data_IF_506745014026
#
_entry.id   IF_506745014026
#
_cell.length_a   1.000
_cell.length_b   1.000
_cell.length_c   1.000
_cell.angle_alpha   90.00
_cell.angle_beta   90.00
_cell.angle_gamma   90.00
#
_symmetry.space_group_name_H-M   'P 1'
#
loop_
_entity.id
_entity.type
_entity.pdbx_description
1 polymer ?
#
# COMPACT_ATOMS: atom_id res chain seq x y z
N UNK A 1 -33.50 -6.34 -11.00
CA UNK A 1 -32.72 -6.08 -10.00
C UNK A 1 -31.18 -5.07 -10.67
N UNK A 2 -31.46 -4.44 -11.32
CA UNK A 2 -29.66 -3.74 -11.90
C UNK A 2 -28.61 -3.90 -11.11
N UNK A 3 -27.73 -4.44 -11.70
CA UNK A 3 -26.51 -4.73 -10.82
C UNK A 3 -25.62 -3.37 -11.41
N UNK A 4 -25.39 -2.43 -9.97
CA UNK A 4 -24.29 -1.53 -10.11
C UNK A 4 -22.88 -2.51 -10.36
N UNK A 5 -22.70 -2.12 -12.07
CA UNK A 5 -21.35 -2.60 -12.25
C UNK A 5 -20.49 -0.96 -12.33
N UNK A 6 -19.36 -1.05 -11.54
CA UNK A 6 -18.58 -0.02 -11.54
C UNK A 6 -17.96 0.14 -13.17
N UNK A 7 -18.23 1.16 -13.61
CA UNK A 7 -17.92 1.61 -15.16
C UNK A 7 -16.66 2.19 -15.08
N UNK A 8 -15.26 1.45 -15.23
CA UNK A 8 -13.85 1.93 -15.49
C UNK A 8 -13.41 1.33 -16.15
N UNK A 9 -12.43 2.15 -17.12
CA UNK A 9 -11.62 1.19 -17.55
C UNK A 9 -10.87 0.19 -17.05
N UNK A 10 -10.53 -1.28 -17.82
CA UNK A 10 -9.82 -2.25 -16.92
C UNK A 10 -8.55 -1.51 -16.59
N UNK A 11 -7.99 -0.61 -17.34
CA UNK A 11 -6.85 -0.13 -16.65
C UNK A 11 -6.78 1.37 -16.47
N UNK A 12 -6.10 1.59 -15.33
CA UNK A 12 -6.31 3.54 -14.69
C UNK A 12 -5.37 4.31 -15.28
N UNK A 13 -6.20 5.33 -15.42
CA UNK A 13 -5.30 6.39 -16.86
C UNK A 13 -4.09 6.73 -15.77
N UNK A 14 -3.62 6.67 -14.89
CA UNK A 14 -2.38 7.16 -14.31
C UNK A 14 -0.99 6.24 -14.76
N UNK A 15 -1.49 4.67 -15.45
CA UNK A 15 -0.83 3.88 -15.87
C UNK A 15 -0.69 3.57 -16.84
N UNK A 16 -1.37 4.53 -18.25
CA UNK A 16 -0.97 4.87 -19.24
C UNK A 16 0.38 5.34 -19.65
N UNK A 17 0.79 5.94 -19.29
CA UNK A 17 2.30 6.75 -19.63
C UNK A 17 3.57 4.98 -19.01
N UNK A 18 2.91 4.95 -18.18
CA UNK A 18 4.48 3.63 -17.28
C UNK A 18 3.85 2.63 -18.21
N UNK A 19 2.84 2.01 -18.91
CA UNK A 19 2.32 1.18 -19.90
C UNK A 19 3.19 1.42 -21.00
N UNK A 20 2.91 2.18 -21.86
CA UNK A 20 3.35 2.97 -22.94
C UNK A 20 4.94 3.07 -22.71
N UNK A 21 5.75 3.17 -21.95
CA UNK A 21 6.90 3.66 -21.67
C UNK A 21 7.54 1.99 -22.02
N UNK A 22 7.08 1.33 -20.54
CA UNK A 22 7.54 0.24 -20.41
C UNK A 22 7.49 -0.78 -22.18
N UNK A 23 6.43 -0.43 -22.48
CA UNK A 23 6.22 -1.31 -23.66
C UNK A 23 7.20 -1.15 -24.50
N UNK A 24 7.21 0.00 -25.01
CA UNK A 24 8.51 0.74 -26.13
C UNK A 24 9.43 0.66 -25.69
N UNK A 25 10.18 0.19 -24.60
CA UNK A 25 11.16 -0.51 -24.31
C UNK A 25 11.64 -1.79 -24.32
N UNK A 26 10.33 -3.05 -23.99
CA UNK A 26 10.53 -4.41 -24.28
C UNK A 26 10.34 -4.59 -25.74
N UNK A 27 9.73 -4.08 -26.76
CA UNK A 27 9.43 -3.85 -28.00
C UNK A 27 10.93 -3.14 -28.85
N UNK A 28 11.76 -2.75 -28.40
CA UNK A 28 13.07 -1.58 -28.84
C UNK A 28 13.93 -2.80 -28.41
N UNK A 29 14.42 -3.22 -27.27
CA UNK A 29 14.78 -4.40 -26.31
C UNK A 29 14.67 -5.82 -27.57
N UNK A 30 14.02 -5.60 -27.60
CA UNK A 30 13.58 -7.44 -28.94
C UNK A 30 13.82 -7.27 -30.00
N UNK A 31 13.56 -5.74 -30.80
CA UNK A 31 14.36 -5.64 -32.23
C UNK A 31 15.39 -5.56 -32.11
N UNK A 32 16.26 -5.12 -31.54
CA UNK A 32 17.64 -4.96 -31.30
C UNK A 32 18.52 -6.58 -31.07
N UNK A 33 17.43 -7.28 -30.28
CA UNK A 33 17.93 -8.70 -29.89
C UNK A 33 18.68 -8.80 -28.83
N UNK A 34 18.28 -7.89 -27.89
CA UNK A 34 18.90 -8.43 -27.40
C UNK A 34 18.12 -8.86 -25.56
N UNK A 35 18.68 -10.08 -26.06
CA UNK A 35 17.55 -11.36 -25.95
C UNK A 35 17.36 -11.50 -24.13
N UNK A 36 18.16 -11.09 -22.72
CA UNK A 36 18.16 -10.98 -21.36
C UNK A 36 17.21 -9.64 -21.39
N UNK A 37 17.92 -8.68 -21.78
CA UNK A 37 17.15 -7.57 -21.37
C UNK A 37 15.77 -7.17 -21.68
N UNK A 38 15.49 -8.11 -23.08
CA UNK A 38 13.63 -8.00 -23.41
C UNK A 38 13.26 -8.72 -22.50
N UNK A 39 13.72 -10.18 -21.83
CA UNK A 39 13.18 -10.71 -21.01
C UNK A 39 12.29 -9.69 -19.97
N UNK A 40 13.47 -8.88 -19.06
CA UNK A 40 13.47 -8.33 -17.56
C UNK A 40 12.58 -6.97 -18.63
N UNK A 41 12.43 -6.01 -19.81
CA UNK A 41 11.78 -5.20 -20.02
C UNK A 41 10.15 -5.56 -19.81
N UNK A 42 10.08 -7.19 -20.96
CA UNK A 42 8.68 -7.42 -20.98
C UNK A 42 8.04 -8.38 -19.43
N UNK A 43 8.92 -8.38 -18.41
CA UNK A 43 8.58 -8.55 -17.15
C UNK A 43 8.10 -7.64 -16.48
N UNK A 44 9.05 -6.35 -16.56
CA UNK A 44 8.42 -5.30 -15.71
C UNK A 44 6.85 -4.57 -16.85
N UNK A 45 7.24 -4.96 -17.38
CA UNK A 45 5.50 -4.14 -18.87
C UNK A 45 4.45 -4.83 -17.83
N UNK A 46 4.57 -6.40 -17.70
CA UNK A 46 3.75 -7.01 -17.10
C UNK A 46 2.93 -6.30 -15.86
N UNK A 47 4.45 -6.22 -15.12
CA UNK A 47 4.09 -5.72 -13.81
C UNK A 47 3.71 -4.65 -13.50
N UNK A 48 4.01 -3.58 -14.49
CA UNK A 48 3.50 -2.25 -14.48
C UNK A 48 1.40 -2.48 -15.22
N UNK A 49 1.20 -3.33 -15.94
CA UNK A 49 -0.19 -3.74 -16.24
C UNK A 49 -0.68 -3.96 -15.03
N UNK A 50 -0.24 -5.27 -14.54
CA UNK A 50 -0.64 -5.81 -13.17
C UNK A 50 -1.45 -4.83 -12.29
N UNK A 51 0.10 -4.10 -12.30
CA UNK A 51 -0.14 -3.11 -11.02
C UNK A 51 -1.54 -1.96 -11.43
N UNK A 52 -1.48 -1.67 -12.98
CA UNK A 52 -2.49 -0.34 -12.92
C UNK A 52 -4.00 -1.11 -13.33
N UNK A 53 -4.47 -2.43 -13.27
CA UNK A 53 -5.31 -3.37 -13.43
C UNK A 53 -6.33 -2.15 -12.49
N UNK A 54 -7.91 -2.43 -13.08
CA UNK A 54 -8.84 -1.76 -12.52
C UNK A 54 -9.72 -2.40 -12.78
N UNK A 55 -10.28 -3.79 -12.43
CA UNK A 55 -11.56 -4.37 -12.85
C UNK A 55 -12.57 -4.36 -12.52
N UNK A 56 -13.69 -3.99 -12.79
CA UNK A 56 -15.14 -3.95 -13.04
C UNK A 56 -15.92 -4.76 -11.95
N UNK A 57 -16.31 -4.49 -10.90
CA UNK A 57 -16.79 -5.47 -10.14
C UNK A 57 -18.32 -5.51 -9.67
N UNK A 58 -19.02 -6.17 -9.11
CA UNK A 58 -20.18 -5.93 -8.80
C UNK A 58 -20.30 -5.62 -7.09
N UNK A 59 -21.04 -4.19 -7.44
CA UNK A 59 -21.26 -3.77 -6.02
C UNK A 59 -22.35 -4.41 -5.26
N UNK A 60 -22.31 -5.39 -3.82
CA UNK A 60 -23.12 -5.75 -2.86
C UNK A 60 -24.61 -4.80 -3.35
N UNK A 61 -25.60 -5.15 -2.77
CA UNK A 61 -26.62 -4.77 -2.72
C UNK A 61 -26.98 -4.32 -1.10
N UNK A 62 -27.51 -3.65 -0.75
CA UNK A 62 -27.82 -3.70 0.59
C UNK A 62 -27.85 -2.12 1.77
N UNK A 63 -29.01 -1.86 2.15
CA UNK A 63 -28.62 -0.64 3.08
C UNK A 63 -27.53 -0.57 4.06
N UNK A 64 -26.69 0.06 4.43
CA UNK A 64 -26.20 0.96 5.75
C UNK A 64 -24.73 -0.49 5.57
N UNK A 65 -24.10 -0.86 3.77
CA UNK A 65 -22.90 -1.28 3.73
C UNK A 65 -22.21 -0.64 3.80
N UNK A 66 -20.93 -0.96 4.73
CA UNK A 66 -19.69 -0.53 4.14
C UNK A 66 -18.76 -1.38 3.47
N UNK A 67 -18.42 -0.88 2.19
CA UNK A 67 -17.27 -1.70 1.49
C UNK A 67 -16.23 -1.25 1.58
N UNK A 68 -15.27 -2.63 0.83
CA UNK A 68 -13.76 -2.19 1.59
C UNK A 68 -12.98 -1.21 0.02
N UNK A 69 -12.50 -0.33 0.37
CA UNK A 69 -12.21 0.93 -0.39
C UNK A 69 -10.76 0.38 -1.38
N UNK A 70 -10.54 -0.83 -1.29
CA UNK A 70 -9.48 -1.22 -1.84
C UNK A 70 -9.00 -2.37 -1.48
N UNK A 71 -8.28 -3.58 -2.89
CA UNK A 71 -7.92 -5.36 -2.44
C UNK A 71 -6.80 -4.99 -1.41
N UNK A 72 -6.53 -5.98 -0.34
CA UNK A 72 -5.77 -5.68 0.16
C UNK A 72 -6.00 -6.88 1.62
N UNK A 73 -5.11 -6.47 2.98
CA UNK A 73 -5.59 -7.20 3.91
C UNK A 73 -5.93 -6.83 5.15
N UNK A 74 -6.68 -6.81 5.76
CA UNK A 74 -7.29 -6.23 7.02
C UNK A 74 -5.93 -6.31 8.30
N UNK A 75 -5.48 -5.24 8.34
CA UNK A 75 -4.39 -4.76 9.47
C UNK A 75 -4.79 -4.61 11.01
N UNK A 76 -5.64 -4.06 11.05
CA UNK A 76 -6.52 -3.80 12.45
C UNK A 76 -7.93 -3.44 12.24
N UNK A 77 -8.59 -3.72 13.19
CA UNK A 77 -10.37 -4.10 13.69
C UNK A 77 -9.91 -3.33 15.28
N UNK A 78 -10.08 -2.07 15.75
CA UNK A 78 -9.87 -1.70 17.10
C UNK A 78 -10.76 -0.10 17.25
N UNK A 79 -10.91 0.05 18.42
CA UNK A 79 -11.97 1.42 18.91
C UNK A 79 -10.31 2.16 18.84
N UNK A 80 -10.95 3.58 18.10
CA UNK A 80 -9.63 4.62 18.11
C UNK A 80 -10.39 6.15 17.77
N UNK A 81 -9.65 6.88 18.10
CA UNK A 81 -9.94 8.35 17.85
C UNK A 81 -9.88 8.75 16.52
N UNK A 82 -11.00 9.37 15.78
CA UNK A 82 -10.86 10.06 14.43
C UNK A 82 -10.02 10.98 14.49
N UNK A 83 -8.76 10.99 13.66
CA UNK A 83 -7.46 12.18 13.92
C UNK A 83 -8.71 13.66 12.70
N UNK A 84 -9.91 13.40 12.51
CA UNK A 84 -10.09 14.34 11.45
C UNK A 84 -11.37 15.28 11.82
N UNK A 85 -12.33 14.28 12.71
CA UNK A 85 -13.37 14.53 13.58
C UNK A 85 -13.23 14.79 14.86
N UNK A 86 -11.91 14.16 15.70
CA UNK A 86 -11.97 13.85 17.04
C UNK A 86 -12.62 13.12 17.78
N UNK A 87 -13.95 12.11 17.15
CA UNK A 87 -14.60 11.28 17.79
C UNK A 87 -14.17 10.20 18.45
N UNK A 88 -14.77 9.12 19.03
CA UNK A 88 -14.32 8.01 19.30
C UNK A 88 -15.15 7.20 17.53
N UNK A 89 -14.49 6.21 17.58
CA UNK A 89 -14.77 5.51 16.09
C UNK A 89 -14.44 3.67 16.29
N UNK A 90 -14.54 3.02 15.52
CA UNK A 90 -14.08 1.96 15.12
C UNK A 90 -13.12 2.23 13.73
N UNK A 91 -11.89 2.03 14.25
CA UNK A 91 -10.82 1.47 12.84
C UNK A 91 -11.00 0.57 12.22
N UNK A 92 -11.01 0.57 11.06
CA UNK A 92 -10.57 -0.80 10.21
C UNK A 92 -9.97 0.03 9.54
N UNK A 93 -8.47 -0.54 9.42
CA UNK A 93 -7.39 -0.44 8.36
C UNK A 93 -7.05 -1.11 7.37
N UNK A 94 -6.80 -1.50 6.27
CA UNK A 94 -6.42 -2.35 5.32
C UNK A 94 -5.51 -1.97 4.50
N UNK A 95 -4.25 -2.62 4.22
CA UNK A 95 -2.68 -2.46 4.10
C UNK A 95 -3.02 -3.13 2.52
N UNK A 96 -2.43 -2.76 1.53
CA UNK A 96 -1.93 -3.17 -0.27
C UNK A 96 -1.03 -3.38 -0.32
N UNK A 97 -0.80 -4.40 -0.54
CA UNK A 97 0.38 -4.54 -1.24
C UNK A 97 1.11 -4.75 -2.86
N UNK A 98 2.01 -4.87 -3.24
CA UNK A 98 2.27 -4.26 -4.87
C UNK A 98 1.46 -4.78 -5.80
N UNK A 99 0.80 -6.31 -5.38
CA UNK A 99 -0.05 -7.12 -6.43
C UNK A 99 -1.75 -6.81 -5.93
N UNK A 100 -1.81 -5.73 -4.81
CA UNK A 100 -3.29 -5.80 -5.07
C UNK A 100 -3.55 -4.94 -6.08
N UNK A 101 -5.12 -4.17 -6.43
CA UNK A 101 -5.29 -3.32 -7.16
C UNK A 101 -5.51 -2.29 -5.92
N UNK A 102 -5.03 -0.65 -6.61
CA UNK A 102 -4.65 0.19 -5.84
C UNK A 102 -5.85 1.36 -6.07
N UNK A 103 -6.70 0.87 -7.26
CA UNK A 103 -7.75 1.95 -7.42
C UNK A 103 -8.50 2.31 -5.47
N UNK A 104 -8.76 3.20 -5.58
CA UNK A 104 -9.53 3.63 -4.03
C UNK A 104 -10.74 3.88 -4.53
N UNK A 105 -11.86 3.33 -3.83
CA UNK A 105 -13.50 3.49 -4.09
C UNK A 105 -14.80 4.17 -2.57
N UNK A 106 -15.55 4.68 -2.85
CA UNK A 106 -16.02 5.11 -2.32
C UNK A 106 -16.82 3.79 -1.27
N UNK A 107 -16.40 4.04 0.10
CA UNK A 107 -17.26 2.58 0.44
C UNK A 107 -18.52 3.06 1.03
N UNK A 108 -19.29 3.78 1.11
CA UNK A 108 -20.49 4.42 1.04
C UNK A 108 -21.48 5.24 0.02
N UNK A 109 -22.41 5.13 0.02
CA UNK A 109 -23.46 5.96 -0.41
C UNK A 109 -23.08 7.53 0.09
N UNK A 110 -23.14 8.65 -0.26
CA UNK A 110 -22.46 10.07 0.58
C UNK A 110 -22.05 11.22 0.04
N UNK A 111 -22.04 12.16 0.74
CA UNK A 111 -21.76 13.76 0.36
C UNK A 111 -20.28 13.69 1.22
N UNK A 112 -19.45 14.25 0.60
CA UNK A 112 -17.49 15.01 1.14
C UNK A 112 -18.28 15.84 1.96
N UNK A 113 -18.16 16.32 3.20
CA UNK A 113 -18.50 16.87 3.85
C UNK A 113 -16.99 17.71 4.23
N UNK A 114 -15.37 17.06 4.54
CA UNK A 114 -14.37 17.43 4.32
C UNK A 114 -13.48 16.90 3.84
N UNK A 115 -12.08 17.34 3.27
CA UNK A 115 -10.73 17.10 2.77
C UNK A 115 -9.94 17.95 3.03
N UNK A 116 -9.20 16.66 3.98
CA UNK A 116 -7.51 17.23 4.75
C UNK A 116 -6.60 16.61 4.05
N UNK A 117 -5.71 17.07 3.57
CA UNK A 117 -4.16 16.59 3.07
C UNK A 117 -3.32 17.03 4.22
N UNK A 118 -2.28 16.15 4.53
CA UNK A 118 -1.25 16.56 5.42
C UNK A 118 -0.08 16.00 4.48
N UNK A 119 0.51 16.68 4.39
CA UNK A 119 1.91 16.58 3.99
C UNK A 119 2.76 15.66 5.17
N UNK A 120 3.85 14.46 4.42
CA UNK A 120 4.43 13.61 5.57
C UNK A 120 5.59 12.89 5.54
N UNK A 121 5.95 11.78 5.82
CA UNK A 121 6.97 11.04 5.47
C UNK A 121 6.42 9.44 4.65
N UNK A 122 7.24 8.90 3.96
CA UNK A 122 7.47 7.29 3.24
C UNK A 122 7.68 6.15 4.32
N UNK A 123 7.14 6.20 5.62
CA UNK A 123 7.08 4.58 5.85
C UNK A 123 6.85 3.79 5.29
N UNK A 124 6.69 2.42 5.71
CA UNK A 124 6.23 1.36 5.28
C UNK A 124 4.70 1.28 5.79
N UNK A 125 3.89 1.18 5.53
CA UNK A 125 2.48 1.76 5.21
C UNK A 125 1.70 0.37 6.37
N UNK A 126 2.75 -0.75 6.38
CA UNK A 126 2.11 -2.13 7.76
C UNK A 126 2.72 -1.21 9.07
N UNK A 127 3.61 -0.14 8.92
CA UNK A 127 3.76 -0.10 10.35
C UNK A 127 2.98 1.51 10.72
N UNK A 128 2.09 1.37 12.63
CA UNK A 128 1.76 1.97 13.37
C UNK A 128 2.17 3.32 12.86
N UNK A 129 3.28 3.81 13.09
CA UNK A 129 3.95 5.17 13.03
C UNK A 129 3.45 5.78 11.58
N UNK A 130 3.20 5.22 10.41
CA UNK A 130 2.59 5.19 9.34
C UNK A 130 1.18 6.19 9.14
N UNK A 131 0.22 5.56 10.49
CA UNK A 131 -0.88 6.70 10.09
C UNK A 131 -1.03 7.81 11.03
N UNK A 132 0.29 7.89 11.62
CA UNK A 132 0.76 9.50 12.13
C UNK A 132 1.69 10.87 11.28
N UNK A 133 2.41 9.72 10.82
CA UNK A 133 3.90 10.11 10.02
C UNK A 133 3.77 10.48 8.69
N UNK A 134 3.46 9.50 7.96
CA UNK A 134 3.39 9.32 6.42
C UNK A 134 2.35 10.57 6.16
N UNK A 135 2.44 11.00 4.74
CA UNK A 135 1.75 11.97 3.84
C UNK A 135 0.43 10.76 4.05
N UNK A 136 -0.93 11.29 4.05
CA UNK A 136 -1.83 11.16 4.04
C UNK A 136 -3.21 12.18 3.21
N UNK A 137 -4.18 11.68 3.18
CA UNK A 137 -5.18 12.51 2.55
C UNK A 137 -6.54 11.72 3.18
N UNK A 138 -7.09 12.21 4.11
CA UNK A 138 -8.24 11.79 4.66
C UNK A 138 -9.92 12.96 4.05
N UNK A 139 -10.95 11.80 3.85
CA UNK A 139 -12.20 12.00 3.75
C UNK A 139 -12.88 12.54 4.73
N UNK A 140 -13.71 12.87 5.13
CA UNK A 140 -14.75 12.93 6.13
C UNK A 140 -16.10 13.05 5.17
N UNK A 141 -16.81 11.67 4.95
CA UNK A 141 -17.95 11.77 4.32
C UNK A 141 -19.78 11.66 5.17
N UNK A 142 -20.53 12.39 4.86
CA UNK A 142 -21.70 12.11 5.59
C UNK A 142 -22.19 10.84 4.66
N UNK A 143 -22.97 9.80 5.09
CA UNK A 143 -23.60 8.86 4.06
C UNK A 143 -25.07 9.22 4.11
N UNK A 144 -25.84 8.37 2.97
CA UNK A 144 -27.39 9.14 3.41
C UNK A 144 -28.07 8.34 4.14
N UNK A 145 -27.87 7.57 4.66
CA UNK A 145 -28.24 7.17 5.97
C UNK A 145 -27.61 8.16 7.44
N UNK A 146 -27.50 9.79 7.07
CA UNK A 146 -26.54 10.41 7.98
C UNK A 146 -25.39 9.83 8.79
N UNK A 147 -24.84 8.59 9.05
CA UNK A 147 -23.59 8.24 9.78
C UNK A 147 -22.56 8.91 8.79
N UNK A 148 -21.24 9.84 9.72
CA UNK A 148 -20.14 10.08 9.57
C UNK A 148 -19.37 8.27 9.56
N UNK A 149 -18.71 8.29 7.86
CA UNK A 149 -17.75 7.70 7.56
C UNK A 149 -16.38 8.15 7.66
N UNK A 150 -15.47 8.59 8.23
CA UNK A 150 -14.01 8.83 7.53
C UNK A 150 -13.14 7.78 7.10
N UNK A 151 -12.11 8.21 5.74
CA UNK A 151 -11.54 7.03 5.52
C UNK A 151 -10.13 7.93 4.68
N UNK A 152 -9.04 7.43 5.48
CA UNK A 152 -7.96 7.84 5.12
C UNK A 152 -7.05 7.19 4.09
N UNK A 153 -6.27 7.73 2.68
CA UNK A 153 -5.30 7.77 2.16
C UNK A 153 -4.36 7.44 3.11
N UNK A 154 -3.28 6.66 3.22
CA UNK A 154 -1.93 7.13 3.73
C UNK A 154 -0.74 5.94 2.77
N UNK A 155 0.36 6.78 2.56
CA UNK A 155 1.20 6.73 1.66
C UNK A 155 1.91 5.42 1.77
N UNK A 156 2.73 4.65 1.53
CA UNK A 156 3.76 3.80 1.75
C UNK A 156 5.13 3.89 1.39
N UNK A 157 6.08 3.34 1.52
CA UNK A 157 7.26 3.75 1.37
C UNK A 157 8.10 4.09 -0.19
N UNK A 158 7.37 3.64 -0.83
CA UNK A 158 7.62 3.21 -2.18
C UNK A 158 6.58 4.17 -3.13
N UNK A 159 5.61 5.14 -1.90
CA UNK A 159 4.71 5.77 -2.55
C UNK A 159 5.33 7.60 -2.89
N UNK A 160 5.54 7.72 -3.78
CA UNK A 160 5.68 9.40 -4.09
C UNK A 160 4.51 10.60 -4.46
N UNK A 161 3.20 9.29 -4.55
CA UNK A 161 1.75 10.60 -4.67
C UNK A 161 0.47 9.68 -4.09
N UNK A 162 -0.49 10.87 -2.94
CA UNK A 162 -1.26 10.58 -3.07
C UNK A 162 -2.46 10.91 -4.10
N UNK A 163 -3.28 10.29 -4.86
CA UNK A 163 -4.01 11.45 -5.93
C UNK A 163 -5.47 10.97 -5.11
N UNK A 164 -6.28 12.20 -5.06
CA UNK A 164 -7.78 12.11 -4.91
C UNK A 164 -8.77 12.98 -5.57
N UNK A 165 -9.43 12.86 -6.35
CA UNK A 165 -9.88 13.63 -6.93
C UNK A 165 -11.25 14.58 -6.93
N UNK A 166 -11.69 13.96 -5.90
CA UNK A 166 -13.18 14.59 -5.03
C UNK A 166 -12.74 15.94 -4.85
N UNK A 167 -13.87 16.46 -4.22
CA UNK A 167 -13.98 17.81 -3.48
C UNK A 167 -14.56 17.97 -2.25
N UNK A 168 -14.56 18.71 -1.52
CA UNK A 168 -15.89 18.95 -0.82
C UNK A 168 -17.34 19.17 -1.39
N UNK A 169 -18.08 18.69 -1.31
CA UNK A 169 -19.64 19.14 -1.63
C UNK A 169 -19.82 18.12 -2.96
N UNK A 170 -18.76 17.10 -3.03
CA UNK A 170 -19.69 16.42 -3.97
C UNK A 170 -19.92 15.20 -3.41
N UNK A 171 -21.10 14.20 -3.97
CA UNK A 171 -21.88 13.12 -3.62
C UNK A 171 -20.83 11.87 -4.63
N UNK A 172 -20.33 10.70 -3.42
CA UNK A 172 -20.19 10.04 -3.79
C UNK A 172 -21.25 8.82 -4.06
N UNK A 173 -21.00 7.84 -4.62
CA UNK A 173 -22.08 6.60 -4.94
C UNK A 173 -21.12 5.33 -4.58
N UNK A 174 -21.44 4.29 -3.64
CA UNK A 174 -20.58 3.45 -3.38
C UNK A 174 -20.33 2.47 -4.45
N UNK A 175 -18.59 2.38 -4.50
CA UNK A 175 -17.93 1.72 -5.62
C UNK A 175 -16.82 2.83 -6.92
N UNK A 176 -17.98 4.23 -6.13
CA UNK A 176 -17.33 5.57 -7.03
C UNK A 176 -15.56 5.61 -6.54
N UNK A 177 -15.43 5.55 -8.03
CA UNK A 177 -13.59 6.28 -7.49
C UNK A 177 -13.27 7.41 -7.18
N UNK A 178 -12.75 7.30 -6.44
CA UNK A 178 -12.29 8.87 -5.32
C UNK A 178 -10.72 9.07 -5.26
N UNK A 179 -10.18 8.24 -5.93
CA UNK A 179 -8.73 8.43 -5.62
C UNK A 179 -7.29 6.66 -5.91
N UNK A 180 -6.17 7.23 -5.67
CA UNK A 180 -5.18 6.11 -6.49
C UNK A 180 -4.34 6.76 -5.58
N UNK A 181 -3.61 5.42 -5.22
CA UNK A 181 -2.38 5.34 -4.09
C UNK A 181 -1.03 4.37 -5.34
N UNK A 182 -0.02 5.52 -5.59
CA UNK A 182 1.12 4.62 -6.36
C UNK A 182 1.82 3.47 -5.37
N UNK A 183 2.14 2.27 -5.51
CA UNK A 183 3.30 1.53 -4.85
C UNK A 183 3.10 1.45 -3.42
N UNK A 184 2.39 0.56 -2.86
CA UNK A 184 2.12 0.27 -1.79
C UNK A 184 1.53 1.01 -0.82
N UNK A 185 0.87 1.00 0.09
CA UNK A 185 0.02 1.89 0.98
C UNK A 185 -1.12 1.25 1.66
N UNK A 186 -1.71 2.19 2.85
CA UNK A 186 -2.96 1.62 3.64
C UNK A 186 -3.89 2.53 3.12
N UNK A 187 -5.28 2.30 3.65
CA UNK A 187 -6.17 2.62 4.47
C UNK A 187 -6.78 2.87 5.52
N UNK A 188 -7.18 3.54 6.07
CA UNK A 188 -7.57 3.70 7.48
C UNK A 188 -9.33 4.19 7.17
N UNK A 189 -10.12 3.27 8.04
CA UNK A 189 -11.48 3.66 8.14
C UNK A 189 -12.36 3.67 8.88
N UNK A 190 -12.81 5.02 9.52
CA UNK A 190 -13.03 5.30 11.08
C UNK A 190 -14.50 5.36 10.97
N UNK A 191 -15.50 4.27 11.43
CA UNK A 191 -16.48 4.00 11.14
C UNK A 191 -17.12 4.76 12.68
N UNK A 192 -19.20 5.02 12.74
CA UNK A 192 -19.36 5.42 14.08
C UNK A 192 -19.01 4.11 15.07
N UNK A 193 -19.47 4.38 16.17
CA UNK A 193 -19.20 2.96 17.21
C UNK A 193 -20.14 1.97 17.30
N UNK A 194 -21.84 2.36 16.73
CA UNK A 194 -23.11 1.38 16.08
C UNK A 194 -22.83 0.69 15.26
N UNK A 195 -21.65 0.92 14.56
CA UNK A 195 -21.10 -0.05 13.12
C UNK A 195 -21.33 -1.21 13.73
N UNK A 196 -20.94 -2.24 12.95
CA UNK A 196 -20.54 -4.04 13.47
C UNK A 196 -19.59 -4.44 12.18
N UNK A 197 -18.58 -4.40 12.46
CA UNK A 197 -17.39 -4.94 11.69
C UNK A 197 -17.54 -6.72 11.15
N UNK A 198 -17.57 -6.99 10.17
CA UNK A 198 -17.42 -8.31 9.14
C UNK A 198 -16.45 -8.98 8.65
N UNK A 199 -15.56 -8.03 9.05
CA UNK A 199 -13.84 -8.71 8.75
C UNK A 199 -12.68 -9.09 10.34
N UNK A 200 -11.77 -9.79 9.92
CA UNK A 200 -11.61 -9.82 10.95
C UNK A 200 -9.40 -9.80 10.81
N UNK A 201 -9.03 -9.27 11.34
CA UNK A 201 -7.34 -9.10 11.41
C UNK A 201 -6.75 -10.40 10.45
N UNK A 202 -5.86 -9.80 9.08
CA UNK A 202 -5.23 -10.55 8.55
C UNK A 202 -6.51 -11.64 7.63
N UNK A 203 -7.25 -10.90 7.20
CA UNK A 203 -8.19 -11.47 6.32
C UNK A 203 -8.30 -10.45 4.91
N UNK A 204 -8.15 -11.35 3.81
CA UNK A 204 -8.08 -10.55 2.90
C UNK A 204 -9.69 -10.06 2.09
N UNK A 205 -9.48 -8.61 1.90
CA UNK A 205 -10.70 -8.19 1.00
C UNK A 205 -9.88 -7.74 -0.23
N UNK A 206 -11.67 -7.55 -0.85
CA UNK A 206 -11.55 -6.80 -2.32
C UNK A 206 -12.04 -5.60 -1.81
N UNK A 207 -11.58 -4.68 -3.00
CA UNK A 207 -12.08 -3.65 -2.75
C UNK A 207 -13.80 -3.93 -3.92
N UNK A 208 -14.96 -2.51 -3.19
CA UNK A 208 -16.05 -2.62 -3.87
C UNK A 208 -17.22 -3.86 -3.85
N UNK A 209 -16.51 -5.25 -3.20
CA UNK A 209 -17.17 -6.56 -3.08
C UNK A 209 -16.96 -6.90 -1.93
N UNK A 210 -16.36 -6.66 -0.63
CA UNK A 210 -16.43 -6.90 0.64
C UNK A 210 -16.84 -6.38 1.54
N UNK A 211 -17.55 -6.83 2.44
CA UNK A 211 -18.37 -5.71 3.20
C UNK A 211 -17.51 -5.88 4.62
N UNK A 212 -16.78 -4.74 4.86
CA UNK A 212 -16.39 -4.21 5.98
C UNK A 212 -16.94 -4.75 6.95
N UNK A 213 -17.85 -3.85 6.72
CA UNK A 213 -19.13 -3.50 8.28
C UNK A 213 -20.29 -3.12 7.68
N UNK A 214 -21.38 -2.87 8.77
CA UNK A 214 -22.87 -3.00 8.67
C UNK A 214 -23.02 -1.93 9.93
N UNK A 215 -23.41 -0.40 8.97
CA UNK A 215 -23.51 0.94 10.03
C UNK A 215 -24.90 0.59 10.55
N UNK A 216 -25.04 1.23 12.20
CA UNK A 216 -26.28 0.89 12.71
C UNK A 216 -27.09 1.93 12.08
N UNK A 217 -28.29 2.65 13.13
CA UNK A 217 -28.81 3.74 12.58
C UNK A 217 -28.17 5.00 13.33
N UNK A 218 -28.03 5.74 12.56
CA UNK A 218 -27.35 6.78 12.63
C UNK A 218 -27.47 7.36 14.39
N UNK A 219 -26.29 7.89 14.91
CA UNK A 219 -26.11 8.19 15.97
C UNK A 219 -26.64 9.95 16.05
N UNK A 220 -27.15 10.10 17.05
CA UNK A 220 -27.47 12.18 17.18
C UNK A 220 -25.97 12.62 17.22
N UNK A 221 -25.30 12.35 17.05
CA UNK A 221 -24.19 13.24 17.29
C UNK A 221 -23.85 14.75 16.90
N UNK A 222 -23.70 15.66 17.98
CA UNK A 222 -23.98 16.94 17.57
C UNK A 222 -23.03 17.18 16.77
N UNK A 223 -23.01 17.90 15.26
CA UNK A 223 -21.93 18.44 14.53
C UNK A 223 -20.96 19.01 15.02
N UNK A 224 -19.86 17.97 15.47
CA UNK A 224 -18.74 18.49 15.70
C UNK A 224 -18.26 19.73 14.73
N UNK A 225 -18.03 20.84 15.43
CA UNK A 225 -17.87 21.89 14.36
C UNK A 225 -16.36 21.94 13.61
N UNK A 226 -16.99 21.49 12.46
CA UNK A 226 -15.24 21.21 11.25
C UNK A 226 -15.00 23.02 11.81
N UNK A 227 -14.22 22.77 12.71
CA UNK A 227 -12.82 23.58 12.72
C UNK A 227 -12.52 24.71 11.12
N UNK A 228 -12.90 25.48 10.90
CA UNK A 228 -13.05 25.81 9.97
C UNK A 228 -11.55 27.22 10.22
N UNK A 229 -10.54 26.61 10.94
CA UNK A 229 -9.60 27.40 11.50
C UNK A 229 -8.43 26.45 11.70
N UNK A 230 -8.06 26.00 10.40
CA UNK A 230 -6.07 25.62 9.98
C UNK A 230 -6.18 26.12 8.69
N UNK A 231 -6.27 27.55 8.41
CA UNK A 231 -5.24 28.15 6.86
C UNK A 231 -3.62 27.37 7.32
N UNK A 232 -3.15 26.42 6.25
CA UNK A 232 -1.29 26.77 5.89
C UNK A 232 -0.35 27.46 6.46
N UNK A 233 -0.52 26.98 7.98
CA UNK A 233 0.46 27.57 8.71
C UNK A 233 0.74 26.84 9.79
N UNK A 234 1.24 25.37 9.60
CA UNK A 234 1.71 24.11 10.61
C UNK A 234 3.08 24.28 10.49
N UNK A 235 3.89 25.71 11.66
CA UNK A 235 4.84 25.79 12.10
C UNK A 235 4.90 23.77 12.82
N UNK A 236 5.84 23.57 12.72
CA UNK A 236 6.64 22.32 13.28
C UNK A 236 6.17 22.36 14.91
N UNK A 237 6.03 21.62 15.58
CA UNK A 237 5.58 21.79 17.48
C UNK A 237 7.67 21.87 17.68
N UNK A 238 7.64 22.44 18.00
CA UNK A 238 9.20 22.92 18.39
C UNK A 238 9.22 21.93 19.82
N UNK A 239 10.76 21.10 19.45
CA UNK A 239 11.10 20.13 20.50
C UNK A 239 11.13 20.83 21.78
N UNK A 240 10.56 20.45 23.04
CA UNK A 240 10.63 21.06 24.36
C UNK A 240 12.09 20.89 24.57
N UNK A 241 12.88 21.95 24.96
CA UNK A 241 13.47 22.20 25.81
C UNK A 241 13.24 21.90 26.73
N UNK A 242 14.50 20.80 27.45
CA UNK A 242 14.28 20.62 28.89
C UNK A 242 15.35 21.99 29.61
N UNK A 243 15.18 22.59 30.14
CA UNK A 243 16.18 23.44 30.92
C UNK A 243 16.97 22.36 32.11
N UNK A 244 18.27 22.91 31.82
CA UNK A 244 19.49 22.01 32.60
C UNK A 244 19.76 24.05 33.29
N UNK A 245 20.35 23.83 34.77
CA UNK A 245 20.41 25.69 35.35
C UNK A 245 21.96 25.74 34.57
N UNK A 246 22.34 26.99 34.98
CA UNK A 246 23.83 27.62 34.28
C UNK A 246 24.51 27.20 35.60
N UNK A 247 25.55 26.94 35.34
CA UNK A 247 26.55 27.37 35.91
C UNK A 247 27.89 27.60 35.58
N UNK A 248 29.23 28.52 36.46
CA UNK A 248 29.50 29.37 36.19
C UNK A 248 30.74 29.88 34.91
N UNK A 249 31.55 30.30 34.54
CA UNK A 249 32.16 30.87 34.06
C UNK A 249 34.01 30.61 34.29
N UNK A 250 34.66 29.92 33.65
CA UNK A 250 36.06 30.51 33.72
C UNK A 250 36.65 30.26 32.45
N UNK A 251 37.56 30.77 31.29
CA UNK A 251 38.48 30.47 30.49
C UNK A 251 39.87 30.91 30.92
N UNK A 252 40.88 30.42 30.26
CA UNK A 252 41.48 30.03 28.87
C UNK A 252 42.41 29.31 28.54
N UNK A 253 42.34 28.78 27.78
CA UNK A 253 43.93 28.58 27.01
C UNK A 253 44.72 27.76 27.16
N UNK A 254 45.23 26.46 26.20
CA UNK A 254 46.14 25.89 25.98
C UNK A 254 46.63 24.89 24.64
N UNK A 255 46.71 25.60 23.40
CA UNK A 255 47.70 25.01 22.51
C UNK A 255 48.00 23.26 22.99
N UNK A 256 48.20 22.29 22.06
CA UNK A 256 48.90 21.41 21.78
C UNK A 256 48.66 20.67 21.06
N UNK A 257 49.15 19.96 19.63
CA UNK A 257 49.66 19.04 19.20
C UNK A 257 49.09 17.78 19.08
N UNK A 258 48.81 17.88 17.73
CA UNK A 258 48.61 16.21 17.19
C UNK A 258 49.61 15.35 17.47
N UNK A 259 49.66 14.25 17.51
CA UNK A 259 50.05 13.05 16.78
C UNK A 259 50.05 12.13 15.60
N UNK A 260 50.49 12.20 14.24
CA UNK A 260 51.01 11.14 13.44
C UNK A 260 50.07 10.10 13.27
N UNK A 261 50.22 9.66 12.57
CA UNK A 261 49.85 7.93 11.90
C UNK A 261 51.47 7.68 11.87
N UNK A 262 50.90 6.27 11.81
CA UNK A 262 52.09 5.19 11.62
C UNK A 262 51.72 4.04 10.57
N UNK A 263 52.37 4.04 9.10
CA UNK A 263 52.19 3.77 7.99
C UNK A 263 51.67 1.71 7.85
N UNK A 264 51.73 1.13 6.84
CA UNK A 264 51.40 0.29 6.46
C UNK A 264 52.46 -0.96 6.53
N UNK A 265 51.85 -2.38 6.51
CA UNK A 265 52.42 -3.53 6.28
C UNK A 265 52.08 -4.21 5.37
N UNK A 266 52.79 -4.47 4.23
CA UNK A 266 52.25 -5.49 3.33
C UNK A 266 52.83 -7.05 3.93
N UNK A 267 52.81 -8.12 3.04
CA UNK A 267 52.07 -9.29 3.14
C UNK A 267 52.71 -10.43 3.22
N UNK A 268 52.42 -11.06 3.67
CA UNK A 268 53.53 -13.11 3.92
C UNK A 268 52.34 -14.08 2.93
N UNK A 269 52.70 -14.10 1.88
CA UNK A 269 52.95 -15.29 0.97
C UNK A 269 53.53 -16.85 2.12
N UNK A 270 52.56 -17.99 2.13
CA UNK A 270 53.25 -18.74 1.72
C UNK A 270 52.06 -20.13 1.28
N UNK A 271 51.80 -21.12 0.03
CA UNK A 271 51.76 -21.97 -0.01
C UNK A 271 52.12 -22.89 0.56
N UNK A 272 51.12 -24.53 0.47
CA UNK A 272 50.91 -25.27 -0.63
C UNK A 272 49.79 -26.21 0.13
N UNK A 273 48.87 -27.15 -0.64
CA UNK A 273 48.40 -28.15 -0.85
C UNK A 273 49.12 -29.03 -0.77
N UNK A 274 48.31 -30.50 -0.22
CA UNK A 274 48.63 -31.22 -1.09
C UNK A 274 46.80 -32.48 -1.66
N UNK A 275 46.98 -32.72 -2.58
CA UNK A 275 46.45 -33.86 -3.44
C UNK A 275 45.75 -35.15 -2.82
N UNK A 276 44.88 -35.20 -3.74
CA UNK A 276 43.94 -36.40 -3.79
C UNK A 276 44.42 -37.51 -3.91
N UNK A 277 43.78 -38.89 -3.64
CA UNK A 277 43.65 -40.20 -4.84
C UNK A 277 42.31 -40.70 -4.94
N UNK A 278 41.88 -40.46 -6.16
CA UNK A 278 41.62 -41.93 -7.14
C UNK A 278 41.47 -42.95 -6.64
N UNK A 279 40.30 -43.14 -7.61
CA UNK A 279 39.60 -44.82 -8.43
C UNK A 279 39.39 -45.40 -7.35
N UNK A 280 38.43 -46.26 -7.83
CA UNK A 280 38.19 -47.23 -8.80
C UNK A 280 36.57 -47.73 -8.71
N UNK A 281 36.12 -47.65 -10.26
CA UNK A 281 35.97 -48.81 -11.49
C UNK A 281 34.88 -49.85 -10.55
N UNK A 282 33.70 -49.79 -11.42
CA UNK A 282 33.26 -51.79 -11.80
C UNK A 282 31.41 -51.70 -12.11
N UNK A 283 30.99 -51.41 -12.69
CA UNK A 283 30.86 -52.28 -14.06
C UNK A 283 28.94 -52.51 -14.18
N UNK A 284 28.54 -51.91 -15.37
CA UNK A 284 27.38 -52.07 -15.75
C UNK A 284 27.34 -53.55 -16.46
N UNK A 285 26.85 -54.90 -16.35
CA UNK A 285 25.61 -54.53 -17.37
C UNK A 285 23.96 -54.92 -17.85
N UNK A 286 23.89 -54.90 -19.06
CA UNK A 286 22.78 -54.83 -19.74
C UNK A 286 21.47 -55.46 -19.76
N UNK A 287 20.59 -54.92 -20.68
CA UNK A 287 19.60 -55.32 -21.68
C UNK A 287 18.29 -56.84 -21.63
N UNK A 288 17.34 -56.23 -21.31
CA UNK A 288 16.27 -56.66 -22.36
C UNK A 288 15.47 -56.06 -22.55
N UNK A 289 14.97 -55.49 -23.98
CA UNK A 289 13.18 -55.50 -24.68
C UNK A 289 13.35 -56.82 -25.11
N UNK A 290 12.25 -57.50 -25.61
CA UNK A 290 10.82 -56.73 -25.87
C UNK A 290 9.86 -57.51 -25.95
N UNK A 291 8.54 -57.13 -25.53
CA UNK A 291 6.99 -57.81 -26.34
C UNK A 291 6.05 -56.96 -26.74
N UNK A 292 5.84 -56.93 -27.69
CA UNK A 292 4.69 -56.86 -28.48
C UNK A 292 3.22 -57.81 -28.42
N UNK A 293 2.29 -57.22 -28.21
CA UNK A 293 0.95 -57.55 -28.93
C UNK A 293 -0.41 -56.68 -28.95
N UNK A 294 -0.70 -56.42 -29.46
CA UNK A 294 -1.91 -56.87 -30.50
C UNK A 294 -2.85 -57.37 -29.75
N UNK A 295 -4.56 -57.13 -29.39
CA UNK A 295 -5.52 -57.12 -30.70
C UNK A 295 -6.69 -56.57 -29.73
N UNK A 296 -7.15 -56.09 -30.79
CA UNK A 296 -8.55 -55.50 -31.42
C UNK A 296 -10.17 -55.53 -30.82
N UNK A 297 -11.04 -54.91 -31.04
CA UNK A 297 -12.40 -55.11 -31.21
C UNK A 297 -13.47 -55.03 -29.96
N UNK A 298 -14.19 -53.73 -29.88
CA UNK A 298 -15.89 -54.33 -30.31
C UNK A 298 -16.58 -53.94 -29.01
N UNK A 299 -17.60 -53.15 -28.90
CA UNK A 299 -18.64 -52.54 -29.38
C UNK A 299 -18.81 -51.48 -28.85
#
# INVERSE_FOLDING_TARGET
>A
MDKRIYPHPIFAKEGWPFMAGTGVLALLATAMGWGFLSVIFWALFILVVQFFRDPAREIPQGEKLVLSVVDGQVLKVEKAKDPYTGRDAILISVFMNLFNVHSQKSPVDGTVLKKVYRPGKYFNASLDKASAENEQCGLVVRADDGNLVTFVQIAGLVTHRILNYVKEGDHLNRGDRYGFIRFGSRVDMYLPLNARPKVVIGEKVWGTTTVLAVLGEALDEPEAPLDESEDSSVTAPAAAQSETPAAPAAAPAAEAEAPEAPAAAKPSESEPAPAAPAESESSAPAAAEPAKTTDASAK
#
